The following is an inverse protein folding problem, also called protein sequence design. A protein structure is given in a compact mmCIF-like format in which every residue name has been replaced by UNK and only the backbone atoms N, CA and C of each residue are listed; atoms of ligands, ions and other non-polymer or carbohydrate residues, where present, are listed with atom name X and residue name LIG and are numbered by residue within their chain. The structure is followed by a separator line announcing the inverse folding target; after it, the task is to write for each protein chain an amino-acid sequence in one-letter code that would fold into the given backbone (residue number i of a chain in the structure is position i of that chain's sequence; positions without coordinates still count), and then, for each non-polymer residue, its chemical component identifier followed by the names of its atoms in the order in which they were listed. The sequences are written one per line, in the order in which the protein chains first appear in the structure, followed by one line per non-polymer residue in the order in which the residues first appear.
data_IF_335478389426
#
_entry.id   IF_335478389426
#
_cell.length_a   1.000
_cell.length_b   1.000
_cell.length_c   1.000
_cell.angle_alpha   90.00
_cell.angle_beta   90.00
_cell.angle_gamma   90.00
#
_symmetry.space_group_name_H-M   'P 1'
#
loop_
_entity.id
_entity.type
_entity.pdbx_description
1 polymer ?
#
# COMPACT_ATOMS: atom_id res chain seq x y z
N UNK A 1 -13.96 -17.19 -7.93
CA UNK A 1 -13.37 -15.86 -7.85
C UNK A 1 -12.54 -15.59 -6.27
N UNK A 2 -11.22 -15.24 -6.18
CA UNK A 2 -10.94 -15.52 -4.52
C UNK A 2 -11.33 -13.85 -4.27
N UNK A 3 -11.45 -13.60 -2.99
CA UNK A 3 -11.87 -12.23 -2.62
C UNK A 3 -10.56 -11.95 -1.72
N UNK A 4 -10.63 -10.53 -1.93
CA UNK A 4 -9.15 -9.53 -1.55
C UNK A 4 -9.08 -9.70 -0.15
N UNK A 5 -7.90 -10.34 0.82
CA UNK A 5 -7.42 -10.64 1.96
C UNK A 5 -8.57 -9.15 2.87
N UNK A 6 -8.81 -9.32 3.69
CA UNK A 6 -9.42 -8.54 4.69
C UNK A 6 -8.08 -8.17 5.90
N UNK A 7 -8.44 -7.42 6.91
CA UNK A 7 -7.57 -7.09 7.63
C UNK A 7 -7.00 -8.51 8.58
N UNK A 8 -8.28 -9.63 8.69
CA UNK A 8 -7.58 -10.94 9.45
C UNK A 8 -6.85 -11.51 8.46
N UNK A 9 -7.53 -11.79 7.48
CA UNK A 9 -6.63 -12.55 6.36
C UNK A 9 -5.49 -11.88 6.37
N UNK A 10 -5.18 -10.96 5.84
CA UNK A 10 -3.81 -10.39 6.08
C UNK A 10 -2.82 -10.31 7.10
N UNK A 11 -3.05 -10.48 8.21
CA UNK A 11 -2.33 -10.89 9.45
C UNK A 11 -2.10 -12.49 9.31
N UNK A 12 -3.32 -13.42 8.79
CA UNK A 12 -2.78 -14.82 8.56
C UNK A 12 -1.63 -15.41 7.43
N UNK A 13 -1.87 -14.19 6.38
CA UNK A 13 -0.83 -14.08 5.42
C UNK A 13 0.04 -13.93 5.68
N UNK A 14 1.06 -12.39 6.58
CA UNK A 14 1.96 -12.46 6.99
C UNK A 14 2.33 -13.45 8.17
N UNK A 15 1.78 -13.83 9.21
CA UNK A 15 2.46 -14.67 9.82
C UNK A 15 2.86 -16.13 8.98
N UNK A 16 2.45 -16.24 7.63
CA UNK A 16 3.57 -17.48 6.67
C UNK A 16 4.82 -16.86 6.23
N UNK A 17 4.91 -15.43 6.07
CA UNK A 17 5.98 -14.98 6.35
C UNK A 17 7.14 -14.99 6.78
N UNK A 18 6.58 -14.12 8.20
CA UNK A 18 7.15 -14.04 9.26
C UNK A 18 6.82 -14.73 10.35
N UNK A 19 7.83 -15.26 10.62
CA UNK A 19 7.90 -16.20 11.42
C UNK A 19 9.83 -16.80 12.19
N UNK A 20 9.48 -17.23 13.71
CA UNK A 20 10.69 -17.12 14.39
C UNK A 20 11.93 -18.06 13.85
N UNK A 21 11.89 -18.35 12.40
CA UNK A 21 13.04 -18.90 11.60
C UNK A 21 13.55 -17.57 11.55
N UNK A 22 13.33 -16.60 11.24
CA UNK A 22 13.78 -15.02 10.69
C UNK A 22 14.40 -14.54 12.20
N UNK A 23 15.50 -13.51 11.89
CA UNK A 23 16.05 -13.13 13.08
C UNK A 23 15.06 -11.65 13.26
N UNK A 24 14.40 -11.30 14.52
CA UNK A 24 13.54 -10.40 14.76
C UNK A 24 15.19 -9.96 15.32
N UNK A 25 14.60 -8.52 15.10
CA UNK A 25 15.29 -7.15 15.94
C UNK A 25 15.38 -7.11 17.42
N UNK A 26 16.23 -6.90 18.10
CA UNK A 26 16.42 -7.17 19.38
C UNK A 26 15.57 -6.51 20.46
N UNK A 27 15.74 -4.85 19.61
CA UNK A 27 14.46 -3.60 20.43
C UNK A 27 13.08 -4.36 20.08
N UNK A 28 12.47 -5.11 18.97
CA UNK A 28 11.15 -5.49 18.96
C UNK A 28 11.26 -6.50 20.05
N UNK A 29 11.77 -7.78 20.40
CA UNK A 29 11.59 -8.96 21.59
C UNK A 29 12.04 -8.29 22.74
N UNK A 30 12.84 -7.14 23.18
CA UNK A 30 13.07 -6.78 24.44
C UNK A 30 11.62 -6.51 25.26
N UNK A 31 10.44 -5.44 24.04
CA UNK A 31 9.31 -5.02 24.41
C UNK A 31 8.44 -6.42 25.08
N UNK A 32 8.57 -7.47 25.00
CA UNK A 32 7.79 -8.75 25.25
C UNK A 32 8.52 -9.69 25.65
N UNK A 33 9.77 -9.09 26.70
CA UNK A 33 10.04 -10.16 27.58
C UNK A 33 11.15 -10.93 26.86
N UNK A 34 11.74 -10.73 25.24
CA UNK A 34 12.30 -11.90 24.60
C UNK A 34 11.08 -12.88 24.24
N UNK A 35 10.01 -12.98 24.31
CA UNK A 35 9.10 -13.43 23.19
C UNK A 35 8.96 -13.39 21.72
N UNK A 36 9.80 -13.94 21.02
CA UNK A 36 9.77 -13.91 19.32
C UNK A 36 8.25 -14.23 18.72
N UNK A 37 7.14 -14.60 19.29
CA UNK A 37 6.03 -14.55 18.74
C UNK A 37 5.35 -13.74 19.17
N UNK A 38 5.23 -13.31 20.10
CA UNK A 38 4.50 -12.15 20.44
C UNK A 38 5.05 -10.58 19.83
N UNK A 39 6.34 -10.68 19.73
CA UNK A 39 6.72 -9.77 18.92
C UNK A 39 6.51 -9.55 17.49
N UNK A 40 6.25 -10.57 16.89
CA UNK A 40 6.28 -11.06 15.69
C UNK A 40 4.62 -10.52 15.40
N UNK A 41 3.55 -10.61 16.18
CA UNK A 41 2.09 -10.27 16.12
C UNK A 41 1.76 -9.21 16.69
N UNK A 42 2.70 -8.44 17.46
CA UNK A 42 2.72 -7.15 17.52
C UNK A 42 3.11 -6.39 16.37
N UNK A 43 4.24 -7.08 15.38
CA UNK A 43 4.50 -6.32 14.35
C UNK A 43 3.85 -6.44 12.76
N UNK A 44 2.92 -7.64 12.93
CA UNK A 44 2.17 -7.80 12.00
C UNK A 44 0.94 -7.07 11.91
N UNK A 45 0.37 -6.70 13.14
CA UNK A 45 -0.71 -6.15 13.86
C UNK A 45 -0.72 -4.53 13.42
N UNK A 46 0.55 -3.77 13.86
CA UNK A 46 0.78 -1.84 13.61
C UNK A 46 0.86 -2.16 12.12
N UNK A 47 1.65 -3.31 11.41
CA UNK A 47 1.70 -3.66 9.85
C UNK A 47 0.57 -3.51 8.93
N UNK A 48 -0.21 -4.29 9.31
CA UNK A 48 -1.64 -4.22 9.10
C UNK A 48 -2.58 -2.99 9.08
N UNK A 49 -2.52 -2.44 10.55
CA UNK A 49 -3.26 -1.23 10.82
C UNK A 49 -2.56 -0.21 9.56
N UNK A 50 -1.32 0.04 9.49
CA UNK A 50 -0.94 0.83 8.81
C UNK A 50 -1.38 0.60 7.31
N UNK A 51 -1.78 -0.57 7.12
CA UNK A 51 -1.90 -0.52 4.99
C UNK A 51 -2.98 -0.67 5.33
N UNK A 52 -4.32 -0.69 6.37
CA UNK A 52 -5.85 -0.70 6.23
C UNK A 52 -6.52 0.53 6.83
N UNK A 53 -5.53 1.42 7.25
CA UNK A 53 -5.71 2.78 7.78
C UNK A 53 -6.97 3.49 6.87
N UNK A 54 -7.80 4.29 7.07
CA UNK A 54 -8.67 5.54 6.19
C UNK A 54 -8.05 6.78 6.49
N UNK A 55 -6.44 6.90 6.31
CA UNK A 55 -5.75 8.18 6.28
C UNK A 55 -5.33 8.78 4.88
N UNK A 56 -5.83 9.95 4.70
CA UNK A 56 -5.20 10.59 3.44
C UNK A 56 -3.88 9.90 2.48
N UNK A 57 -3.09 10.07 3.62
CA UNK A 57 -1.94 9.56 3.50
C UNK A 57 -1.93 7.67 2.53
N UNK A 58 -3.09 7.44 2.96
CA UNK A 58 -3.92 6.15 1.91
C UNK A 58 -4.76 5.81 1.17
N UNK A 59 -5.02 6.86 0.70
CA UNK A 59 -5.84 7.36 -0.43
C UNK A 59 -4.81 6.76 -1.63
N UNK A 60 -5.53 6.40 -2.73
CA UNK A 60 -4.90 5.54 -4.00
C UNK A 60 -5.35 6.48 -4.96
N UNK A 61 -6.99 5.73 -5.58
CA UNK A 61 -7.73 6.56 -6.41
C UNK A 61 -9.32 7.38 -5.83
N UNK A 62 -9.10 8.40 -6.80
CA UNK A 62 -10.70 8.54 -7.15
C UNK A 62 -11.24 7.92 -8.29
N UNK A 63 -12.50 7.36 -7.54
CA UNK A 63 -13.00 7.42 -9.12
C UNK A 63 -13.91 7.83 -9.06
N UNK A 64 -14.65 8.32 -10.41
CA UNK A 64 -15.90 8.62 -11.11
C UNK A 64 -16.66 7.99 -11.70
N UNK A 65 -18.21 7.58 -11.35
CA UNK A 65 -19.30 7.19 -12.21
C UNK A 65 -20.10 7.41 -13.16
N UNK A 66 -20.63 6.43 -13.95
CA UNK A 66 -21.07 6.99 -15.19
C UNK A 66 -22.38 7.84 -14.91
N UNK A 67 -22.65 7.98 -13.56
CA UNK A 67 -23.72 8.30 -12.61
C UNK A 67 -23.36 9.63 -12.24
N UNK A 68 -21.92 10.20 -12.53
CA UNK A 68 -21.65 11.13 -11.73
C UNK A 68 -20.95 11.19 -10.43
N UNK A 69 -21.45 10.10 -9.63
CA UNK A 69 -21.06 9.55 -8.35
C UNK A 69 -19.20 9.92 -8.63
N UNK A 70 -18.88 10.24 -7.43
CA UNK A 70 -17.02 9.91 -7.11
C UNK A 70 -17.02 9.00 -5.92
N UNK A 71 -15.88 8.24 -5.88
CA UNK A 71 -15.62 7.21 -4.81
C UNK A 71 -14.20 7.28 -4.40
N UNK A 72 -13.65 7.42 -3.15
CA UNK A 72 -12.43 7.35 -2.79
C UNK A 72 -11.73 6.13 -2.74
N UNK A 73 -11.46 5.48 -3.20
CA UNK A 73 -10.55 3.73 -2.99
C UNK A 73 -8.94 4.13 -2.27
N UNK A 74 -9.11 3.21 -1.44
CA UNK A 74 -7.55 3.07 0.02
C UNK A 74 -6.82 2.35 -0.71
N UNK A 75 -6.18 1.93 -0.12
CA UNK A 75 -4.95 0.83 -0.57
C UNK A 75 -5.53 -0.15 -0.03
N UNK A 76 -6.00 -0.59 1.23
CA UNK A 76 -6.61 -1.46 1.69
C UNK A 76 -7.53 -2.05 0.30
N UNK A 77 -7.94 -1.29 -0.42
CA UNK A 77 -8.63 -2.27 -1.37
C UNK A 77 -8.15 -2.73 -2.79
N UNK A 78 -7.30 -2.64 -2.57
CA UNK A 78 -6.34 -3.36 -3.84
C UNK A 78 -5.23 -4.23 -2.50
N UNK A 79 -5.50 -4.57 -1.47
CA UNK A 79 -4.89 -5.52 -0.99
C UNK A 79 -4.82 -7.16 -1.38
N UNK A 80 -3.55 -7.83 -1.70
CA UNK A 80 -3.49 -9.31 -1.82
C UNK A 80 -2.10 -9.72 -1.44
N UNK A 81 -2.66 -11.49 -1.37
CA UNK A 81 -1.17 -12.37 -1.05
C UNK A 81 0.07 -11.96 -1.93
N UNK A 82 0.25 -11.82 -3.08
CA UNK A 82 1.48 -11.50 -3.24
C UNK A 82 2.29 -10.29 -3.43
N UNK A 83 0.98 -8.88 -2.75
CA UNK A 83 1.44 -7.86 -2.37
C UNK A 83 2.24 -8.22 -1.21
N UNK A 84 1.40 -8.48 -0.33
CA UNK A 84 1.87 -8.88 1.02
C UNK A 84 3.43 -9.18 1.19
N UNK A 85 3.33 -10.64 0.16
CA UNK A 85 5.06 -11.14 0.16
C UNK A 85 6.15 -9.81 -0.41
N UNK A 86 5.43 -9.16 -1.49
CA UNK A 86 6.36 -8.18 -1.65
C UNK A 86 6.92 -7.28 -0.35
N UNK A 87 5.61 -6.85 0.60
CA UNK A 87 5.97 -6.13 1.39
C UNK A 87 7.35 -7.01 2.06
N UNK A 88 6.71 -7.81 2.68
CA UNK A 88 7.67 -8.56 3.67
C UNK A 88 9.07 -9.33 2.89
N UNK A 89 9.07 -9.34 1.65
CA UNK A 89 10.82 -9.21 0.79
C UNK A 89 11.08 -7.85 1.00
N UNK A 90 10.97 -7.18 0.84
CA UNK A 90 11.26 -5.62 1.25
C UNK A 90 12.12 -5.44 1.98
N UNK A 91 10.82 -5.31 3.05
CA UNK A 91 11.42 -5.79 5.03
C UNK A 91 12.39 -6.19 5.15
N UNK A 92 12.87 -7.56 4.53
CA UNK A 92 14.23 -8.15 4.50
C UNK A 92 15.15 -7.12 4.09
N UNK A 93 15.34 -6.65 3.05
CA UNK A 93 15.81 -6.26 2.11
C UNK A 93 16.53 -4.77 3.13
N UNK A 94 15.52 -4.33 3.56
CA UNK A 94 15.80 -3.10 4.30
C UNK A 94 16.36 -3.23 5.48
N UNK A 95 15.94 -4.68 6.09
CA UNK A 95 16.96 -4.95 7.42
C UNK A 95 18.55 -5.55 7.56
N UNK A 96 18.46 -6.28 6.22
CA UNK A 96 19.89 -6.18 5.20
C UNK A 96 20.72 -5.17 4.74
N UNK A 97 20.19 -3.65 4.48
CA UNK A 97 20.81 -2.61 4.37
C UNK A 97 21.25 -2.13 5.73
N UNK A 98 19.91 -1.95 7.02
CA UNK A 98 20.45 -1.56 8.13
C UNK A 98 21.36 -2.20 8.47
N UNK A 99 21.69 -3.24 8.39
CA UNK A 99 22.75 -3.91 9.41
C UNK A 99 23.67 -4.02 8.11
N UNK A 100 23.92 -3.73 6.94
CA UNK A 100 25.20 -3.47 6.43
C UNK A 100 25.71 -1.95 6.61
N UNK A 101 24.58 -1.09 6.75
CA UNK A 101 25.36 0.45 7.90
C UNK A 101 25.33 0.64 8.85
N UNK A 102 26.06 -0.88 9.77
CA UNK A 102 26.01 -1.14 11.28
C UNK A 102 24.29 -0.41 12.06
N UNK A 103 23.72 -0.88 11.74
CA UNK A 103 22.37 -0.99 12.18
C UNK A 103 22.17 -2.86 13.37
N UNK A 104 21.07 -2.50 13.97
CA UNK A 104 20.46 -3.72 14.62
C UNK A 104 20.12 -4.64 13.60
N UNK A 105 20.84 -6.33 14.00
CA UNK A 105 20.20 -7.44 13.50
C UNK A 105 18.64 -7.39 13.34
N UNK A 106 17.95 -8.18 12.13
CA UNK A 106 17.02 -8.74 11.90
C UNK A 106 15.90 -7.85 11.70
N UNK A 107 14.50 -7.63 11.30
CA UNK A 107 13.53 -7.29 11.06
C UNK A 107 12.77 -6.68 12.04
N UNK A 108 12.89 -5.29 11.97
CA UNK A 108 11.73 -4.68 12.69
C UNK A 108 10.41 -4.12 12.67
N UNK A 109 9.91 -3.80 13.07
CA UNK A 109 8.42 -2.86 12.71
C UNK A 109 8.83 -1.95 11.88
N UNK A 110 9.97 -1.11 12.17
CA UNK A 110 10.44 -0.05 11.22
C UNK A 110 10.29 -0.25 9.60
N UNK A 111 11.34 -1.24 9.67
CA UNK A 111 11.14 -2.12 7.67
C UNK A 111 10.14 -2.48 7.21
N UNK A 112 9.24 -2.80 8.23
CA UNK A 112 7.65 -3.30 7.33
C UNK A 112 7.18 -2.07 7.13
N UNK A 113 6.70 -1.08 7.91
CA UNK A 113 6.27 0.43 7.65
C UNK A 113 6.94 0.76 6.56
N UNK A 114 8.15 0.91 6.36
CA UNK A 114 9.08 1.43 5.47
C UNK A 114 8.62 0.51 4.09
N UNK A 115 8.86 0.01 4.06
CA UNK A 115 8.56 -1.62 3.30
C UNK A 115 6.98 -1.66 2.44
N UNK A 116 5.75 -1.12 2.88
CA UNK A 116 4.64 -1.22 2.99
C UNK A 116 4.75 0.39 2.12
N UNK A 117 5.45 1.56 2.91
CA UNK A 117 4.95 2.72 2.07
C UNK A 117 6.01 2.94 0.61
N UNK A 118 7.30 1.65 0.55
CA UNK A 118 7.79 1.89 -0.88
C UNK A 118 6.87 1.18 -1.87
N UNK A 119 6.28 -0.36 -1.71
CA UNK A 119 5.18 -0.84 -2.11
C UNK A 119 4.05 0.02 -2.48
N UNK A 120 3.72 0.64 -1.55
CA UNK A 120 3.32 1.88 -1.93
C UNK A 120 3.62 2.95 -3.49
N UNK A 121 4.57 3.51 -3.29
CA UNK A 121 4.96 4.21 -3.93
C UNK A 121 5.47 3.75 -5.40
N UNK A 122 5.91 2.49 -5.04
CA UNK A 122 6.35 1.61 -6.62
C UNK A 122 4.53 1.35 -7.52
N UNK A 123 3.63 1.14 -6.74
CA UNK A 123 2.14 0.96 -7.23
C UNK A 123 1.71 2.32 -7.73
N UNK A 124 2.23 3.35 -7.06
CA UNK A 124 1.87 5.08 -7.66
C UNK A 124 2.49 5.22 -9.14
N UNK A 125 3.65 4.44 -9.20
CA UNK A 125 4.62 4.88 -10.63
C UNK A 125 3.93 3.78 -11.30
N UNK A 126 3.15 2.85 -11.79
CA UNK A 126 2.32 2.86 -13.01
C UNK A 126 1.42 3.38 -13.68
N UNK A 127 2.42 3.93 -14.87
CA UNK A 127 1.94 5.26 -15.63
C UNK A 127 0.71 4.65 -16.44
N UNK A 128 0.56 3.70 -16.73
CA UNK A 128 -0.25 2.28 -18.02
C UNK A 128 -0.84 2.04 -17.70
N UNK A 129 -1.72 1.92 -16.95
CA UNK A 129 -2.89 0.96 -16.75
C UNK A 129 -4.08 2.02 -16.76
N UNK A 130 -4.19 2.88 -17.04
CA UNK A 130 -5.48 4.35 -17.56
C UNK A 130 -6.68 3.36 -17.99
N UNK A 131 -6.79 2.06 -18.11
CA UNK A 131 -7.89 1.55 -18.56
C UNK A 131 -8.54 1.29 -17.58
N UNK A 132 -10.45 2.20 -17.74
CA UNK A 132 -11.19 2.26 -16.67
C UNK A 132 -11.72 0.87 -16.64
N UNK A 133 -11.51 -0.37 -17.42
CA UNK A 133 -11.86 -1.39 -17.38
C UNK A 133 -11.07 -2.49 -16.14
N UNK A 134 -10.03 -2.36 -16.32
CA UNK A 134 -9.50 -2.47 -15.06
C UNK A 134 -9.85 -2.92 -14.36
N UNK A 135 -10.04 -1.18 -13.64
CA UNK A 135 -10.39 -0.48 -12.60
C UNK A 135 -12.09 -1.08 -12.28
N UNK A 136 -12.96 -1.26 -13.28
CA UNK A 136 -13.99 -1.49 -12.86
C UNK A 136 -14.11 -2.55 -12.58
N UNK A 137 -13.12 -4.05 -12.41
CA UNK A 137 -13.29 -5.00 -11.52
C UNK A 137 -12.98 -4.87 -10.50
N UNK A 138 -12.48 -4.16 -10.36
CA UNK A 138 -11.50 -3.70 -8.62
C UNK A 138 -12.57 -3.02 -7.42
N UNK A 139 -13.45 -1.93 -8.54
CA UNK A 139 -13.97 -0.97 -7.68
C UNK A 139 -15.38 -1.34 -8.19
N UNK A 140 -15.96 -2.62 -8.45
CA UNK A 140 -16.78 -3.07 -8.98
C UNK A 140 -18.04 -3.56 -7.90
N UNK A 141 -17.83 -2.80 -6.58
CA UNK A 141 -19.06 -2.68 -5.53
C UNK A 141 -20.18 -2.12 -5.96
N UNK A 142 -20.08 -1.51 -6.54
CA UNK A 142 -21.63 -0.54 -6.92
C UNK A 142 -22.08 -1.21 -8.40
N UNK A 143 -22.08 -1.74 -8.99
CA UNK A 143 -22.35 -2.11 -10.41
C UNK A 143 -22.33 -1.40 -11.70
N UNK A 144 -22.09 0.30 -11.00
CA UNK A 144 -21.86 0.82 -12.18
C UNK A 144 -20.50 1.27 -12.97
N UNK A 145 -20.86 1.83 -14.38
CA UNK A 145 -19.11 1.31 -15.35
C UNK A 145 -18.61 3.10 -14.85
N UNK A 146 -17.43 2.43 -14.39
CA UNK A 146 -16.22 4.16 -14.51
C UNK A 146 -16.12 4.64 -15.92
N UNK A 147 -15.90 5.86 -15.66
CA UNK A 147 -15.91 6.66 -16.93
C UNK A 147 -14.74 7.90 -16.32
N UNK A 148 -14.07 7.96 -15.19
CA UNK A 148 -12.95 8.17 -14.66
C UNK A 148 -12.26 7.91 -13.64
N UNK A 149 -10.82 7.87 -13.81
CA UNK A 149 -9.59 7.67 -12.28
C UNK A 149 -8.63 8.41 -12.46
N UNK A 150 -8.77 9.14 -10.98
CA UNK A 150 -7.42 9.83 -11.09
C UNK A 150 -6.90 9.55 -9.55
N UNK A 151 -5.30 9.02 -9.72
CA UNK A 151 -4.62 9.11 -8.38
C UNK A 151 -4.61 10.34 -7.63
N UNK A 152 -4.73 9.80 -6.90
CA UNK A 152 -4.57 10.71 -5.67
C UNK A 152 -3.49 11.00 -4.47
N UNK A 153 -2.57 10.07 -4.60
CA UNK A 153 -0.98 10.18 -4.00
C UNK A 153 0.05 10.93 -4.93
N UNK A 154 0.54 12.17 -4.21
CA UNK A 154 1.22 13.26 -4.74
C UNK A 154 0.77 14.53 -4.89
N UNK A 155 -0.07 14.56 -3.91
CA UNK A 155 -0.70 16.36 -4.20
C UNK A 155 0.11 17.09 -3.25
N UNK A 156 1.02 16.40 -2.07
CA UNK A 156 1.86 17.17 -1.80
C UNK A 156 3.50 17.20 -2.23
N UNK A 157 3.40 16.67 -3.04
CA UNK A 157 4.90 17.62 -3.64
C UNK A 157 4.19 17.86 -5.24
N UNK A 158 3.45 17.66 -5.46
CA UNK A 158 2.93 18.32 -7.19
C UNK A 158 2.50 19.69 -7.38
N UNK A 159 1.99 20.62 -6.29
CA UNK A 159 1.88 21.68 -6.26
C UNK A 159 2.78 22.62 -7.42
N UNK A 160 3.69 21.67 -7.85
CA UNK A 160 4.90 22.89 -8.84
C UNK A 160 4.96 22.46 -10.21
N UNK A 161 4.00 21.36 -10.67
CA UNK A 161 3.79 21.64 -12.19
C UNK A 161 2.65 21.44 -12.58
N UNK A 162 1.61 22.28 -12.32
CA UNK A 162 0.63 22.68 -13.03
C UNK A 162 1.07 22.90 -14.32
N UNK A 163 0.91 22.32 -15.47
CA UNK A 163 0.99 22.21 -17.10
C UNK A 163 -0.12 23.11 -17.27
N UNK A 164 -0.20 24.25 -17.66
CA UNK A 164 -0.61 25.36 -18.37
C UNK A 164 -1.07 24.45 -19.57
N UNK A 165 -2.35 23.20 -20.00
CA UNK A 165 -2.96 23.24 -20.81
C UNK A 165 -4.28 23.97 -20.73
N UNK A 166 -4.15 25.11 -21.21
CA UNK A 166 -5.28 25.94 -21.98
C UNK A 166 -5.60 25.70 -23.46
N UNK A 167 -6.41 24.35 -23.79
CA UNK A 167 -7.12 24.31 -24.66
C UNK A 167 -7.65 25.15 -25.14
N UNK A 168 -7.56 26.11 -25.87
CA UNK A 168 -8.79 27.11 -26.25
C UNK A 168 -9.07 26.70 -28.11
N UNK A 169 -10.03 26.03 -28.25
CA UNK A 169 -10.85 25.96 -29.00
C UNK A 169 -11.93 27.10 -29.65
N UNK A 170 -11.64 27.92 -31.05
CA UNK A 170 -12.77 28.93 -31.01
C UNK A 170 -12.54 29.45 -32.69
N UNK A 171 -13.30 29.11 -33.50
CA UNK A 171 -13.34 29.26 -34.96
C UNK A 171 -13.84 30.72 -35.42
N UNK A 172 -13.62 30.81 -36.53
CA UNK A 172 -13.92 31.94 -37.73
C UNK A 172 -14.00 33.54 -37.35
N UNK A 173 -13.08 33.97 -38.50
CA UNK A 173 -14.02 34.80 -38.85
C UNK A 173 -12.83 35.18 -40.73
#
# INVERSE_FOLDING_TARGET
KIERPDRGAAGDIFRKYLTTQIPIAESETRHFSGDAVAAIDAMIAATVEAMYRLSEENRFLEVTYANGDKEVLYFKDFSSGAMIESVVRRAKKLALKRLIGGGEKGISAGDLLNAVREEFKENEDLPNTTNPGDWAKIAGKKGERIVYVRPLMGETSDRHHRVEQVVATGQYL
#
